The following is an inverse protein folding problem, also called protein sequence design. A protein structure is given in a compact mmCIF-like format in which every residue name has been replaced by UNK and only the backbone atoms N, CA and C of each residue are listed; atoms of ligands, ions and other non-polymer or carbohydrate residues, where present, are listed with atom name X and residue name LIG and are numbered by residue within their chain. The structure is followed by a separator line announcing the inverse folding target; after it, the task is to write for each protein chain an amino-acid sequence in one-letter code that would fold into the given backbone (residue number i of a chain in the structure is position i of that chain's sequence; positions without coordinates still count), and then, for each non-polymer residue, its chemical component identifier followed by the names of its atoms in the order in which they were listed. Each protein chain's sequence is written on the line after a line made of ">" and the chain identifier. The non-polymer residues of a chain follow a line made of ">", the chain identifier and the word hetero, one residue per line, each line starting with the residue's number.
data_IF_824770355419
#
_entry.id   IF_824770355419
#
_cell.length_a   1.000
_cell.length_b   1.000
_cell.length_c   1.000
_cell.angle_alpha   90.00
_cell.angle_beta   90.00
_cell.angle_gamma   90.00
#
_symmetry.space_group_name_H-M   'P 1'
#
loop_
_entity.id
_entity.type
_entity.pdbx_description
1 polymer ?
#
# COMPACT_ATOMS: atom_id res chain seq x y z
N UNK A 1 14.72 -6.20 2.44
CA UNK A 1 13.68 -6.53 3.51
C UNK A 1 13.02 -5.63 4.24
N UNK A 2 11.51 -6.05 4.81
CA UNK A 2 11.15 -4.85 5.89
C UNK A 2 12.00 -5.43 6.95
N UNK A 3 12.38 -5.89 7.42
CA UNK A 3 12.73 -7.23 8.56
C UNK A 3 12.87 -6.12 9.80
N UNK A 4 13.03 -5.82 10.86
CA UNK A 4 13.40 -4.89 11.56
C UNK A 4 13.12 -3.18 11.56
N UNK A 5 13.10 -2.67 10.15
CA UNK A 5 13.11 -1.57 9.93
C UNK A 5 11.52 -0.72 10.06
N UNK A 6 11.85 0.51 10.27
CA UNK A 6 11.16 1.53 10.95
C UNK A 6 10.20 1.96 9.53
N UNK A 7 9.08 2.52 9.58
CA UNK A 7 8.61 2.79 7.78
C UNK A 7 7.18 3.65 8.40
N UNK A 8 7.10 4.51 7.51
CA UNK A 8 5.90 4.80 7.60
C UNK A 8 4.71 4.03 6.66
N UNK A 9 3.72 3.99 7.09
CA UNK A 9 2.76 3.25 6.45
C UNK A 9 1.49 4.77 6.25
N UNK A 10 1.60 5.12 4.46
CA UNK A 10 0.72 5.93 4.07
C UNK A 10 -0.05 5.86 3.14
N UNK A 11 -1.60 5.76 3.45
CA UNK A 11 -3.07 5.29 3.00
C UNK A 11 -3.57 5.78 2.90
N UNK A 12 -4.53 6.15 1.64
CA UNK A 12 -5.61 7.28 1.49
C UNK A 12 -7.02 5.93 1.07
N UNK A 13 -7.16 5.04 2.23
CA UNK A 13 -8.02 3.77 1.52
C UNK A 13 -9.57 3.58 2.81
N UNK A 14 -10.41 2.88 2.63
CA UNK A 14 -11.24 2.96 3.75
C UNK A 14 -11.23 2.09 5.24
N UNK A 15 -10.24 1.16 4.77
CA UNK A 15 -9.80 -0.09 5.86
C UNK A 15 -8.20 -0.09 5.62
N UNK A 16 -7.62 0.65 6.65
CA UNK A 16 -6.10 0.65 6.70
C UNK A 16 -5.62 0.19 7.67
N UNK A 17 -5.81 -0.80 8.27
CA UNK A 17 -5.75 -1.77 9.16
C UNK A 17 -5.12 -2.94 8.56
N UNK A 18 -5.73 -2.93 7.50
CA UNK A 18 -5.04 -4.41 6.54
C UNK A 18 -3.76 -4.11 6.09
N UNK A 19 -3.38 -3.03 5.62
CA UNK A 19 -2.39 -2.51 5.14
C UNK A 19 -1.15 -2.08 6.41
N UNK A 20 -1.55 -1.81 7.13
CA UNK A 20 -0.35 -1.94 8.36
C UNK A 20 -0.17 -3.50 8.57
N UNK A 21 -1.14 -3.85 8.96
CA UNK A 21 -1.01 -5.23 9.45
C UNK A 21 0.09 -5.91 8.05
N UNK A 22 -0.34 -6.17 7.12
CA UNK A 22 0.85 -6.76 6.04
C UNK A 22 2.09 -6.08 6.44
N UNK A 23 2.21 -5.23 6.67
CA UNK A 23 3.75 -4.59 6.36
C UNK A 23 4.53 -4.92 8.11
N UNK A 24 3.59 -4.73 9.01
CA UNK A 24 4.29 -5.35 10.28
C UNK A 24 4.50 -6.96 10.30
N UNK A 25 3.68 -7.73 9.21
CA UNK A 25 3.71 -9.11 8.98
C UNK A 25 5.39 -9.64 8.52
N UNK A 26 5.57 -8.70 7.31
CA UNK A 26 6.60 -8.60 6.75
C UNK A 26 7.89 -7.84 8.00
N UNK A 27 8.08 -7.62 9.22
CA UNK A 27 8.80 -7.73 9.72
C UNK A 27 9.05 -6.38 9.99
N UNK A 28 8.10 -5.13 9.31
CA UNK A 28 8.24 -3.67 9.72
C UNK A 28 8.40 -3.31 11.42
N UNK A 29 8.82 -2.07 11.30
CA UNK A 29 7.68 -1.08 12.66
C UNK A 29 7.34 -0.29 12.09
N UNK A 30 5.75 -0.34 11.56
CA UNK A 30 5.21 0.82 11.50
C UNK A 30 4.33 1.79 12.03
N UNK A 31 5.06 2.84 11.92
CA UNK A 31 3.96 3.94 11.74
C UNK A 31 2.80 4.35 10.85
N UNK A 32 1.25 4.27 11.06
CA UNK A 32 0.19 4.62 10.28
C UNK A 32 0.15 6.10 10.11
N UNK A 33 0.36 6.53 9.10
CA UNK A 33 -0.56 7.84 8.41
C UNK A 33 -1.76 7.28 7.34
N UNK A 34 -2.63 7.92 7.76
CA UNK A 34 -3.85 7.69 7.29
C UNK A 34 -4.52 8.92 6.58
N UNK A 35 -4.99 8.83 5.35
CA UNK A 35 -6.19 10.16 4.74
C UNK A 35 -7.05 9.47 4.25
N UNK A 36 -8.12 10.22 4.15
CA UNK A 36 -9.73 10.33 3.14
C UNK A 36 -9.25 8.85 1.77
N UNK A 37 -9.74 8.79 1.72
CA UNK A 37 -10.08 7.98 0.33
C UNK A 37 -9.84 8.92 -0.24
N UNK A 38 -9.79 8.61 -1.68
CA UNK A 38 -9.55 9.68 -2.99
C UNK A 38 -8.64 10.85 -2.35
N UNK A 39 -7.74 11.20 -1.18
CA UNK A 39 -7.02 12.04 -0.92
C UNK A 39 -6.15 12.86 -1.80
N UNK A 40 -6.09 13.86 -2.45
CA UNK A 40 -4.93 14.36 -3.48
C UNK A 40 -3.90 15.25 -2.85
N UNK A 41 -2.58 13.89 -2.48
CA UNK A 41 -1.77 13.78 -2.27
C UNK A 41 -0.65 15.17 -2.32
N UNK A 42 -0.24 15.80 -1.54
CA UNK A 42 0.88 16.97 -2.15
C UNK A 42 2.05 16.48 -1.66
N UNK A 43 3.25 17.10 -1.76
CA UNK A 43 4.25 17.22 -1.42
C UNK A 43 4.82 17.34 0.14
N UNK A 44 3.53 18.57 0.58
CA UNK A 44 3.52 18.63 2.25
C UNK A 44 3.33 17.33 2.80
N UNK A 45 2.28 17.09 2.24
CA UNK A 45 1.98 15.61 3.08
C UNK A 45 2.81 14.38 3.71
N UNK A 46 3.58 14.64 2.14
CA UNK A 46 4.60 13.22 1.95
C UNK A 46 5.97 14.24 3.20
N UNK A 47 6.55 15.26 2.95
CA UNK A 47 7.74 15.82 3.65
C UNK A 47 7.19 15.47 5.24
N UNK A 48 6.15 15.38 5.33
CA UNK A 48 5.41 15.89 6.79
C UNK A 48 5.81 14.17 7.66
N UNK A 49 6.20 13.00 7.09
CA UNK A 49 6.32 11.78 7.11
C UNK A 49 7.77 11.04 7.37
N UNK A 50 7.79 10.36 8.32
CA UNK A 50 9.27 9.99 8.13
C UNK A 50 9.59 8.98 7.27
N UNK A 51 10.99 9.08 6.80
CA UNK A 51 11.14 8.20 6.07
C UNK A 51 11.78 6.63 6.59
N UNK A 52 11.66 5.48 5.44
CA UNK A 52 11.09 5.41 4.18
C UNK A 52 9.52 5.23 4.34
N UNK A 53 8.62 5.85 3.00
CA UNK A 53 7.35 6.22 3.08
C UNK A 53 6.96 4.48 2.59
N UNK A 54 5.93 3.86 3.14
CA UNK A 54 5.78 2.54 1.72
C UNK A 54 4.14 3.17 1.82
N UNK A 55 3.81 3.00 0.86
CA UNK A 55 2.37 3.24 0.30
C UNK A 55 1.02 2.06 -0.41
N UNK A 56 0.33 2.22 -0.09
CA UNK A 56 -0.34 1.31 -1.09
C UNK A 56 -0.01 1.41 -2.90
N UNK A 57 -0.01 0.67 -3.39
CA UNK A 57 -0.29 0.51 -5.15
C UNK A 57 -0.71 1.78 -5.86
N UNK A 58 -2.11 1.90 -4.80
CA UNK A 58 -3.52 2.73 -5.84
C UNK A 58 -2.35 4.20 -5.29
N UNK A 59 -2.13 4.73 -4.01
CA UNK A 59 -1.80 6.08 -3.16
C UNK A 59 -0.28 6.16 -4.37
N UNK A 60 1.28 5.24 -4.33
CA UNK A 60 1.70 5.37 -5.31
C UNK A 60 1.73 5.76 -6.28
N UNK A 61 0.76 5.71 -7.28
CA UNK A 61 0.38 6.73 -8.21
C UNK A 61 0.05 7.55 -8.46
N UNK A 62 -0.78 8.12 -7.36
CA UNK A 62 -0.87 9.72 -7.18
C UNK A 62 0.52 10.11 -6.53
N UNK A 63 1.51 9.79 -5.92
CA UNK A 63 2.48 10.10 -5.31
C UNK A 63 3.29 9.90 -5.98
N UNK A 64 3.59 9.85 -7.58
CA UNK A 64 5.25 9.32 -8.00
C UNK A 64 5.72 10.15 -8.31
N UNK A 65 5.19 11.31 -8.81
CA UNK A 65 6.23 12.64 -8.82
C UNK A 65 6.54 13.33 -7.69
N UNK A 66 6.01 13.25 -6.68
CA UNK A 66 6.14 13.72 -5.21
C UNK A 66 7.04 12.78 -4.26
N UNK A 67 7.24 11.67 -4.43
CA UNK A 67 7.64 10.32 -3.61
C UNK A 67 9.10 10.33 -4.03
N UNK A 68 10.17 10.48 -2.88
CA UNK A 68 11.73 9.65 -2.29
C UNK A 68 12.34 8.80 -3.07
N UNK A 69 13.38 8.74 -3.39
CA UNK A 69 13.99 7.72 -3.78
C UNK A 69 14.15 5.67 -3.13
N UNK A 70 14.02 6.40 -1.92
CA UNK A 70 13.75 5.20 -1.09
C UNK A 70 12.00 5.28 -0.04
N UNK A 71 11.09 5.47 -1.12
CA UNK A 71 9.92 5.34 -0.86
C UNK A 71 9.19 4.23 -1.54
N UNK A 72 8.77 3.63 -0.76
CA UNK A 72 8.27 2.39 -1.77
C UNK A 72 6.52 2.19 -1.42
N UNK A 73 5.97 0.75 -2.32
CA UNK A 73 5.02 0.45 -2.50
C UNK A 73 4.82 -0.91 -2.34
N UNK A 74 3.53 -1.15 -1.46
CA UNK A 74 3.25 -2.50 -1.40
C UNK A 74 2.68 -3.34 -2.60
N UNK A 75 3.21 -4.06 -3.55
CA UNK A 75 2.36 -4.89 -4.89
C UNK A 75 1.59 -5.92 -4.02
N UNK A 76 0.11 -6.37 -3.92
CA UNK A 76 -0.36 -7.16 -4.03
C UNK A 76 -1.06 -8.23 -5.10
N UNK A 77 -0.21 -9.06 -4.92
CA UNK A 77 -0.93 -9.98 -6.40
C UNK A 77 -2.17 -11.37 -5.54
N UNK A 78 -3.39 -10.98 -6.66
CA UNK A 78 -4.11 -12.27 -5.81
C UNK A 78 -3.95 -13.40 -6.68
N UNK A 79 -4.00 -14.54 -5.87
CA UNK A 79 -3.92 -15.59 -7.18
C UNK A 79 -5.47 -16.62 -6.67
N UNK A 80 -5.75 -16.98 -7.50
CA UNK A 80 -7.23 -17.59 -7.82
C UNK A 80 -6.93 -18.81 -8.16
N UNK A 81 -7.28 -19.76 -7.74
CA UNK A 81 -7.40 -21.28 -7.64
C UNK A 81 -8.02 -21.85 -9.06
N UNK A 82 -7.56 -22.81 -9.34
CA UNK A 82 -7.62 -23.29 -11.14
C UNK A 82 -10.05 -23.31 -10.65
N UNK A 83 -9.96 -23.69 -10.25
CA UNK A 83 -11.53 -24.44 -10.17
C UNK A 83 -12.38 -22.77 -10.35
N UNK A 84 -11.56 -22.05 -9.81
CA UNK A 84 -12.51 -20.47 -10.13
C UNK A 84 -12.85 -19.98 -11.45
N UNK A 85 -11.29 -20.45 -11.92
CA UNK A 85 -11.31 -19.86 -13.71
C UNK A 85 -12.54 -20.85 -14.23
N UNK A 86 -12.27 -22.33 -13.93
CA UNK A 86 -12.92 -22.88 -14.81
C UNK A 86 -15.12 -22.79 -14.40
N UNK A 87 -15.21 -22.46 -13.39
CA UNK A 87 -16.40 -21.61 -12.89
C UNK A 87 -16.96 -20.34 -13.66
N UNK A 88 -15.73 -19.65 -13.41
CA UNK A 88 -16.00 -18.37 -14.14
C UNK A 88 -16.27 -18.21 -15.66
N UNK A 89 -15.73 -18.87 -16.20
CA UNK A 89 -15.77 -19.26 -17.62
C UNK A 89 -17.12 -20.04 -18.27
N UNK A 90 -17.97 -21.10 -17.20
CA UNK A 90 -18.91 -21.17 -17.33
C UNK A 90 -20.13 -20.26 -17.25
N UNK A 91 -19.64 -19.53 -16.59
CA UNK A 91 -21.02 -18.20 -16.46
C UNK A 91 -20.74 -16.84 -17.22
N UNK A 92 -19.60 -16.71 -17.71
CA UNK A 92 -19.92 -15.76 -18.64
C UNK A 92 -19.82 -15.84 -20.02
N UNK A 93 -20.87 -15.03 -20.83
CA UNK A 93 -20.96 -15.51 -22.30
C UNK A 93 -20.06 -15.30 -23.38
#
# INVERSE_FOLDING_TARGET
>A
GLQGRAVTALSGIARPERFTAILASLGARVQSRVFADHHPFSAKDLAACPRPIVMTAKDAVKCRAIAGPDDWFLRIRAELEAPFWDWLAQRLP
#
